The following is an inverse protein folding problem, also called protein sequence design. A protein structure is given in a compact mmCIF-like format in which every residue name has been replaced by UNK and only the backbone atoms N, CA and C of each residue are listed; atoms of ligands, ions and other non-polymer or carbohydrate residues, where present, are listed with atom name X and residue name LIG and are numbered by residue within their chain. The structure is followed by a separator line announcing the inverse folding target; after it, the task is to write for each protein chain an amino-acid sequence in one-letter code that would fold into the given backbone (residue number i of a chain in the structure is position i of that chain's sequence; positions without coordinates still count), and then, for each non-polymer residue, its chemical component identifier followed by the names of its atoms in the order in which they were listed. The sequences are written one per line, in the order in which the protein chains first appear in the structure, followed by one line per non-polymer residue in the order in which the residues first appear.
data_IF_083300386852
#
_entry.id   IF_083300386852
#
_cell.length_a   1.000
_cell.length_b   1.000
_cell.length_c   1.000
_cell.angle_alpha   90.00
_cell.angle_beta   90.00
_cell.angle_gamma   90.00
#
_symmetry.space_group_name_H-M   'P 1'
#
loop_
_entity.id
_entity.type
_entity.pdbx_description
1 polymer ?
#
# COMPACT_ATOMS: atom_id res chain seq x y z
N UNK A 1 5.64 -3.09 15.56
CA UNK A 1 6.15 -3.39 16.52
C UNK A 1 7.41 -2.88 16.39
N UNK A 2 7.88 -1.58 17.03
CA UNK A 2 9.33 -1.19 17.06
C UNK A 2 10.33 -1.84 18.17
N UNK A 3 11.79 -2.16 17.72
CA UNK A 3 12.51 -3.38 18.46
C UNK A 3 13.51 -2.04 18.85
N UNK A 4 14.20 -2.44 19.94
CA UNK A 4 15.38 -1.43 20.49
C UNK A 4 16.46 -2.28 20.95
N UNK A 5 17.39 -2.19 20.48
CA UNK A 5 18.64 -3.02 20.98
C UNK A 5 19.44 -2.22 21.79
N UNK A 6 20.04 -2.58 22.71
CA UNK A 6 21.09 -2.42 23.51
C UNK A 6 21.23 -0.63 24.36
N UNK A 7 19.84 -0.38 24.49
CA UNK A 7 19.50 1.07 24.97
C UNK A 7 20.17 1.70 26.24
N UNK A 8 20.82 2.92 26.45
CA UNK A 8 21.28 3.55 27.31
C UNK A 8 21.06 4.92 26.90
N UNK A 9 21.05 5.25 28.54
CA UNK A 9 21.00 6.92 28.57
C UNK A 9 21.81 6.99 29.57
N UNK A 10 22.95 7.79 29.35
CA UNK A 10 24.01 8.80 30.54
C UNK A 10 24.02 9.76 30.21
N UNK A 11 23.52 10.46 31.30
CA UNK A 11 23.48 11.85 32.12
C UNK A 11 24.74 12.24 33.34
N UNK A 12 25.70 13.33 32.61
CA UNK A 12 26.83 13.87 33.44
C UNK A 12 26.78 15.29 33.74
N UNK A 13 26.64 15.50 34.91
CA UNK A 13 25.94 16.67 35.27
C UNK A 13 26.99 17.98 36.38
N UNK A 14 27.69 18.74 35.86
CA UNK A 14 28.26 19.67 37.13
C UNK A 14 27.46 20.89 37.30
N UNK A 15 27.69 21.90 38.07
CA UNK A 15 27.37 23.25 38.75
C UNK A 15 27.01 24.07 36.93
N UNK A 16 27.40 23.45 35.72
CA UNK A 16 27.47 24.59 34.80
C UNK A 16 26.63 23.85 33.55
N UNK A 17 27.02 22.67 33.73
CA UNK A 17 26.65 21.92 32.02
C UNK A 17 26.19 20.69 32.49
N UNK A 18 24.97 19.99 31.65
CA UNK A 18 24.22 19.00 31.67
C UNK A 18 24.87 18.22 30.16
N UNK A 19 25.94 17.34 30.33
CA UNK A 19 25.75 16.39 28.97
C UNK A 19 24.88 15.17 28.95
N UNK A 20 24.51 14.92 28.12
CA UNK A 20 23.47 13.93 27.88
C UNK A 20 23.79 13.63 26.29
N UNK A 21 23.86 11.52 26.48
CA UNK A 21 24.14 10.97 26.04
C UNK A 21 22.65 9.90 25.59
N UNK A 22 22.23 9.36 24.75
CA UNK A 22 20.72 8.37 24.52
C UNK A 22 21.57 7.72 23.52
N UNK A 23 21.67 6.64 23.31
CA UNK A 23 22.74 5.55 22.37
C UNK A 23 21.41 4.04 22.72
N UNK A 24 21.51 3.16 21.12
CA UNK A 24 20.99 2.09 20.83
C UNK A 24 21.64 1.60 19.90
N UNK A 25 22.47 0.32 19.88
CA UNK A 25 22.78 -0.21 18.47
C UNK A 25 22.08 -0.34 17.46
N UNK A 26 20.96 -0.81 17.53
CA UNK A 26 19.94 -0.65 16.46
C UNK A 26 18.36 -0.09 16.95
N UNK A 27 17.76 0.75 16.72
CA UNK A 27 16.21 0.72 16.67
C UNK A 27 15.40 0.55 14.89
N UNK A 28 14.53 -0.47 15.63
CA UNK A 28 14.21 -0.91 13.97
C UNK A 28 12.65 -1.23 14.15
N UNK A 29 11.74 -0.45 13.50
CA UNK A 29 10.44 -1.06 12.83
C UNK A 29 10.25 -1.49 11.36
N UNK A 30 9.09 -1.49 11.46
CA UNK A 30 8.86 -2.30 9.70
C UNK A 30 9.59 -1.02 8.26
N UNK A 31 9.14 0.17 9.01
CA UNK A 31 9.92 1.53 8.16
C UNK A 31 10.99 2.12 8.16
N UNK A 32 11.68 1.89 9.43
CA UNK A 32 12.36 2.88 9.35
C UNK A 32 13.73 1.54 10.70
N UNK A 33 14.78 1.75 9.90
CA UNK A 33 15.95 1.04 10.66
C UNK A 33 17.38 1.99 11.12
N UNK A 34 17.63 2.61 11.99
CA UNK A 34 18.52 3.21 12.85
C UNK A 34 19.95 2.57 13.50
N UNK A 35 21.02 1.97 12.57
CA UNK A 35 22.54 1.09 13.21
C UNK A 35 23.06 2.13 14.21
N UNK A 36 23.59 2.38 14.99
CA UNK A 36 24.55 2.62 15.96
C UNK A 36 23.99 4.25 16.21
N UNK A 37 22.74 4.11 16.65
CA UNK A 37 21.95 5.09 16.78
C UNK A 37 22.77 6.44 17.86
N UNK A 38 22.83 7.43 18.25
CA UNK A 38 23.30 8.70 19.31
C UNK A 38 22.93 9.89 19.14
N UNK A 39 22.00 9.44 20.08
CA UNK A 39 21.45 11.62 20.58
C UNK A 39 22.09 11.51 21.67
N UNK A 40 23.49 12.85 21.69
CA UNK A 40 23.80 13.37 22.09
C UNK A 40 23.97 14.94 22.25
N UNK A 41 24.31 15.44 23.59
CA UNK A 41 24.39 17.19 23.48
C UNK A 41 25.17 17.55 24.80
N UNK A 42 25.02 18.87 24.84
CA UNK A 42 25.47 19.63 25.98
C UNK A 42 24.02 20.56 26.33
N UNK A 43 24.00 20.64 27.40
CA UNK A 43 23.31 22.10 27.83
C UNK A 43 24.07 23.11 28.86
N UNK A 44 24.22 23.93 28.37
CA UNK A 44 24.97 24.94 28.92
C UNK A 44 25.31 26.34 28.44
N UNK A 45 25.06 27.62 29.81
CA UNK A 45 24.91 29.32 29.08
C UNK A 45 23.57 29.49 28.16
N UNK A 46 22.56 28.50 28.80
CA UNK A 46 21.60 29.08 28.05
C UNK A 46 21.10 28.31 26.27
N UNK A 47 22.48 27.40 25.73
CA UNK A 47 22.49 26.87 24.67
C UNK A 47 22.46 25.69 24.60
N UNK A 48 21.96 24.59 23.63
CA UNK A 48 22.03 23.40 23.80
C UNK A 48 22.74 23.07 22.25
N UNK A 49 23.76 22.61 22.64
CA UNK A 49 23.99 21.49 21.59
C UNK A 49 23.52 20.64 21.53
N UNK A 50 22.60 19.85 20.08
CA UNK A 50 22.45 18.42 20.31
C UNK A 50 22.91 18.03 18.74
N UNK A 51 23.31 16.51 19.12
CA UNK A 51 23.65 15.73 18.02
C UNK A 51 22.53 14.69 17.71
N UNK A 52 22.26 14.15 16.66
CA UNK A 52 21.49 13.11 15.99
C UNK A 52 22.39 12.32 15.40
N UNK A 53 22.70 11.34 15.36
CA UNK A 53 22.99 10.14 14.34
C UNK A 53 22.57 9.22 14.55
N UNK A 54 22.99 8.38 13.14
CA UNK A 54 23.08 6.56 12.80
C UNK A 54 24.04 6.56 12.08
N UNK A 55 24.61 5.66 12.03
CA UNK A 55 26.31 5.02 11.16
C UNK A 55 25.88 3.50 11.12
N UNK A 56 26.25 2.96 9.98
CA UNK A 56 26.19 1.94 9.78
C UNK A 56 27.44 1.18 8.98
N UNK A 57 28.67 1.08 9.45
CA UNK A 57 29.98 0.58 9.36
C UNK A 57 30.61 2.11 9.75
N UNK A 58 30.57 2.57 7.59
CA UNK A 58 31.50 3.61 6.89
C UNK A 58 30.29 4.53 6.75
N UNK A 59 28.99 4.53 6.67
CA UNK A 59 28.04 5.54 6.18
C UNK A 59 27.22 6.02 7.18
N UNK A 60 26.95 7.57 6.95
CA UNK A 60 26.18 8.45 7.71
C UNK A 60 25.16 8.30 7.34
N UNK A 61 24.13 7.16 7.58
CA UNK A 61 22.76 7.53 7.16
C UNK A 61 22.06 8.53 7.59
N UNK A 62 22.41 8.70 9.06
CA UNK A 62 22.18 10.71 9.31
C UNK A 62 23.24 10.81 10.48
N UNK A 63 23.12 12.07 9.93
CA UNK A 63 23.92 13.18 10.85
C UNK A 63 23.75 14.29 11.40
N UNK A 64 22.91 15.10 12.12
CA UNK A 64 22.31 16.21 12.19
C UNK A 64 22.94 16.85 13.46
N UNK A 65 22.97 18.35 13.13
CA UNK A 65 24.07 18.78 14.35
C UNK A 65 23.14 19.94 14.19
N UNK A 66 22.40 20.71 15.80
CA UNK A 66 22.18 22.01 15.92
C UNK A 66 22.22 22.60 17.37
N UNK A 67 22.12 23.48 16.93
CA UNK A 67 22.68 24.52 18.34
C UNK A 67 21.06 25.50 18.80
N UNK A 68 20.62 25.27 19.92
CA UNK A 68 19.42 25.58 19.83
C UNK A 68 19.82 27.02 21.16
N UNK A 69 19.47 27.96 20.94
CA UNK A 69 19.35 29.28 21.81
C UNK A 69 18.07 29.91 22.14
N UNK A 70 17.96 29.97 23.32
CA UNK A 70 16.71 30.96 24.36
C UNK A 70 17.19 32.24 23.75
N UNK A 71 16.19 33.18 22.91
CA UNK A 71 16.22 34.26 22.77
C UNK A 71 14.78 35.23 22.72
N UNK A 72 14.96 35.80 24.68
CA UNK A 72 13.62 36.26 25.04
C UNK A 72 12.59 34.87 25.58
N UNK A 73 11.54 35.44 24.76
CA UNK A 73 10.81 33.71 24.76
C UNK A 73 10.74 33.26 23.91
N UNK A 74 11.70 32.74 22.96
CA UNK A 74 11.78 31.96 22.40
C UNK A 74 12.51 31.69 21.92
N UNK A 75 12.36 30.18 21.10
CA UNK A 75 13.93 29.28 20.93
C UNK A 75 14.00 29.54 19.59
N UNK A 76 15.51 29.34 19.57
CA UNK A 76 16.44 29.39 17.86
C UNK A 76 16.99 28.23 17.69
N UNK A 77 16.72 27.14 16.86
CA UNK A 77 17.61 26.23 16.33
C UNK A 77 18.17 26.90 14.75
N UNK A 78 19.42 26.44 14.95
CA UNK A 78 20.12 26.84 13.88
C UNK A 78 20.97 25.50 13.78
N UNK A 79 20.78 24.82 12.07
CA UNK A 79 21.38 23.41 11.96
C UNK A 79 23.19 23.91 11.54
N UNK A 80 23.73 23.04 11.72
CA UNK A 80 25.47 23.06 11.49
C UNK A 80 25.57 23.09 9.93
N UNK A 81 26.01 23.91 9.52
CA UNK A 81 26.30 23.45 7.65
C UNK A 81 27.29 23.02 7.47
N UNK A 82 28.32 22.82 8.79
CA UNK A 82 29.49 21.75 8.46
C UNK A 82 29.36 19.98 7.83
N UNK A 83 28.53 19.69 9.05
CA UNK A 83 28.04 18.42 8.67
C UNK A 83 26.55 18.07 9.15
N UNK A 84 26.35 17.75 8.16
CA UNK A 84 24.41 17.70 7.96
C UNK A 84 24.24 16.29 6.54
N UNK A 85 24.29 15.41 7.15
CA UNK A 85 24.08 13.85 6.38
C UNK A 85 22.28 13.41 6.61
N UNK A 86 21.84 13.25 5.52
CA UNK A 86 20.44 12.70 5.39
C UNK A 86 20.75 11.56 4.29
N UNK A 87 20.24 10.22 4.14
CA UNK A 87 20.12 9.31 3.58
C UNK A 87 21.54 8.90 2.67
N UNK A 88 22.48 8.78 3.81
CA UNK A 88 24.28 8.83 3.59
C UNK A 88 24.63 9.31 2.69
N UNK A 89 24.10 10.71 2.60
CA UNK A 89 24.61 11.93 1.85
C UNK A 89 24.94 12.97 2.38
N UNK A 90 25.76 13.80 2.28
CA UNK A 90 26.33 15.13 2.81
C UNK A 90 25.38 15.87 2.02
N UNK A 91 24.60 16.90 2.49
CA UNK A 91 23.80 18.00 1.93
C UNK A 91 24.59 19.48 2.54
N UNK A 92 24.77 20.00 1.58
CA UNK A 92 25.12 21.32 2.17
C UNK A 92 23.63 22.13 2.15
N UNK A 93 23.70 23.10 3.64
CA UNK A 93 22.85 23.56 4.06
C UNK A 93 23.29 25.26 4.22
N UNK A 94 22.40 26.04 3.82
CA UNK A 94 22.49 27.71 4.44
C UNK A 94 23.39 28.57 5.79
N UNK A 95 24.16 28.87 5.29
CA UNK A 95 24.77 28.95 7.08
C UNK A 95 23.98 29.62 8.19
N UNK A 96 22.95 30.28 7.85
CA UNK A 96 22.20 31.72 7.92
C UNK A 96 20.75 30.65 8.46
N UNK A 97 20.48 29.64 8.06
CA UNK A 97 19.79 28.54 8.33
C UNK A 97 19.21 28.86 9.60
N UNK A 98 17.96 29.12 9.91
CA UNK A 98 17.41 28.89 11.57
C UNK A 98 16.29 28.97 11.46
N UNK A 99 15.42 28.09 12.49
CA UNK A 99 13.80 27.79 12.72
C UNK A 99 13.97 28.37 14.24
N UNK A 100 12.74 29.87 14.38
CA UNK A 100 12.33 30.55 15.77
C UNK A 100 11.40 29.68 15.80
N UNK A 101 10.42 29.89 17.07
CA UNK A 101 9.41 28.78 17.74
C UNK A 101 9.62 29.43 19.49
N UNK A 102 8.28 30.08 19.72
CA UNK A 102 7.90 30.86 20.97
C UNK A 102 6.56 31.16 21.29
N UNK A 103 6.69 31.94 22.07
CA UNK A 103 5.56 33.08 21.95
C UNK A 103 5.01 33.62 21.08
N UNK A 104 6.07 34.13 20.50
CA UNK A 104 5.65 35.08 18.98
C UNK A 104 5.23 34.30 17.75
N UNK A 105 5.58 33.04 18.26
CA UNK A 105 4.79 31.94 17.31
C UNK A 105 6.13 31.37 16.71
N UNK A 106 5.63 31.12 15.56
CA UNK A 106 6.71 30.31 14.26
C UNK A 106 7.80 30.98 13.34
N UNK A 107 8.35 30.91 12.74
CA UNK A 107 9.63 31.29 11.59
C UNK A 107 10.47 30.60 11.24
N UNK A 108 10.38 30.44 10.02
CA UNK A 108 11.88 29.56 9.20
C UNK A 108 12.47 30.88 8.72
N UNK A 109 14.03 30.54 8.77
CA UNK A 109 14.69 31.38 7.80
C UNK A 109 15.41 30.45 7.29
N UNK A 110 15.68 30.45 5.84
CA UNK A 110 16.35 30.08 4.84
C UNK A 110 16.61 28.75 5.07
N UNK A 111 15.92 27.97 5.22
CA UNK A 111 16.40 26.35 4.84
C UNK A 111 16.21 25.67 4.56
N UNK A 112 17.52 26.13 3.35
CA UNK A 112 17.95 25.65 1.74
C UNK A 112 18.99 24.99 2.30
N UNK A 113 18.79 23.60 1.30
CA UNK A 113 19.65 22.44 1.73
C UNK A 113 19.53 22.19 0.18
N UNK A 114 20.72 21.58 0.09
CA UNK A 114 21.35 21.21 -1.21
C UNK A 114 21.99 20.08 -1.34
N UNK A 115 21.96 18.51 -2.78
CA UNK A 115 22.91 18.12 -2.38
C UNK A 115 23.17 17.72 -4.48
N UNK A 116 23.86 18.04 -4.92
CA UNK A 116 24.33 18.03 -6.17
C UNK A 116 23.33 19.10 -6.61
N UNK A 117 22.15 18.39 -7.78
CA UNK A 117 21.09 19.15 -8.59
C UNK A 117 19.95 19.19 -7.58
N UNK A 118 19.81 18.30 -6.32
CA UNK A 118 18.80 18.18 -5.86
C UNK A 118 18.57 19.09 -4.40
N UNK A 119 17.61 20.22 -4.40
CA UNK A 119 17.38 21.05 -3.90
C UNK A 119 15.94 21.19 -3.10
N UNK A 120 15.92 21.43 -1.93
CA UNK A 120 14.98 21.85 -1.01
C UNK A 120 15.40 22.96 -0.11
N UNK A 121 14.56 23.68 0.15
CA UNK A 121 14.13 25.25 0.36
C UNK A 121 12.61 25.60 1.65
N UNK A 122 12.70 25.39 2.44
CA UNK A 122 11.79 25.60 3.64
C UNK A 122 12.14 27.29 3.99
N UNK A 123 11.09 28.55 3.88
CA UNK A 123 11.07 29.45 4.57
C UNK A 123 10.16 30.41 4.68
N UNK A 124 10.32 31.33 5.82
CA UNK A 124 8.84 32.27 6.12
C UNK A 124 8.75 33.55 4.56
N UNK A 125 7.40 33.25 4.31
CA UNK A 125 7.86 34.23 3.04
C UNK A 125 8.27 35.29 3.10
N UNK A 126 7.74 36.30 3.87
CA UNK A 126 8.54 37.44 4.48
C UNK A 126 9.19 37.45 5.15
N UNK A 127 9.73 36.49 6.29
CA UNK A 127 10.98 36.28 7.30
C UNK A 127 9.86 36.75 8.41
N UNK A 128 8.98 36.60 8.48
CA UNK A 128 8.06 37.03 9.89
C UNK A 128 7.53 35.58 10.41
N UNK A 129 7.49 36.09 12.03
CA UNK A 129 6.71 35.37 13.07
C UNK A 129 5.10 34.90 12.59
N UNK A 130 4.70 33.62 12.21
CA UNK A 130 3.16 33.69 11.59
C UNK A 130 3.08 33.91 10.71
N UNK A 131 3.83 34.00 9.50
CA UNK A 131 4.33 34.16 8.11
C UNK A 131 3.43 32.66 7.45
N UNK A 132 3.07 33.61 6.13
CA UNK A 132 3.24 32.18 5.26
C UNK A 132 4.78 31.64 5.21
N UNK A 133 4.29 29.90 4.80
CA UNK A 133 5.30 29.28 4.65
C UNK A 133 5.22 28.75 3.23
N UNK A 134 6.31 28.68 2.80
CA UNK A 134 6.94 28.59 1.63
C UNK A 134 8.06 26.68 1.62
N UNK A 135 7.61 25.55 0.82
CA UNK A 135 8.53 24.40 0.50
C UNK A 135 8.61 24.62 -0.71
N UNK A 136 9.55 24.49 -1.25
CA UNK A 136 9.85 24.50 -2.66
C UNK A 136 10.90 23.05 -2.84
N UNK A 137 11.03 22.02 -3.71
CA UNK A 137 11.59 21.03 -3.82
C UNK A 137 11.89 20.80 -5.34
N UNK A 138 13.50 20.74 -5.69
CA UNK A 138 14.13 20.73 -6.96
C UNK A 138 14.37 19.63 -7.05
N UNK A 139 14.74 18.65 -8.21
CA UNK A 139 15.36 17.55 -9.04
C UNK A 139 15.43 16.70 -7.44
N UNK A 140 14.28 16.24 -6.76
CA UNK A 140 14.66 15.61 -5.16
C UNK A 140 14.49 13.98 -6.09
N UNK A 141 15.23 12.82 -6.45
CA UNK A 141 15.32 11.56 -6.25
C UNK A 141 14.76 10.87 -5.07
N UNK A 142 13.47 10.01 -5.75
CA UNK A 142 12.83 9.01 -4.75
C UNK A 142 13.62 8.36 -4.22
N UNK A 143 14.81 7.56 -5.01
CA UNK A 143 15.57 6.30 -4.57
C UNK A 143 16.53 6.85 -3.64
N UNK A 144 16.64 8.25 -3.47
CA UNK A 144 16.90 8.31 -1.67
C UNK A 144 16.20 8.35 -0.83
N UNK A 145 14.81 8.16 -0.55
CA UNK A 145 13.76 7.83 0.57
C UNK A 145 14.43 6.73 0.91
N UNK A 146 14.72 5.89 -0.23
CA UNK A 146 14.38 4.62 -0.03
C UNK A 146 15.90 3.90 0.95
N UNK A 147 16.85 4.97 0.80
CA UNK A 147 17.99 4.55 1.47
C UNK A 147 18.18 4.57 3.45
N UNK A 148 16.89 5.15 3.82
CA UNK A 148 16.56 5.56 5.24
C UNK A 148 15.45 4.10 5.82
N UNK A 149 15.09 3.70 4.39
CA UNK A 149 13.77 2.61 4.63
C UNK A 149 14.46 1.64 4.30
N UNK A 150 14.95 0.59 5.04
CA UNK A 150 15.45 -0.91 4.98
C UNK A 150 14.42 -1.69 4.05
N UNK A 151 13.88 -1.54 3.39
CA UNK A 151 13.16 -2.93 2.45
C UNK A 151 13.98 -3.25 1.53
N UNK A 152 13.99 -4.28 1.31
CA UNK A 152 14.75 -4.97 0.29
C UNK A 152 13.93 -4.37 -1.30
N UNK A 153 14.65 -3.54 -2.07
CA UNK A 153 14.67 -2.58 -3.45
C UNK A 153 14.02 -0.84 -3.10
N UNK A 154 14.46 -0.10 -3.73
CA UNK A 154 14.26 1.20 -4.27
C UNK A 154 12.85 0.78 -5.08
N UNK A 155 11.40 0.46 -3.96
CA UNK A 155 10.08 0.53 -4.47
C UNK A 155 9.78 1.12 -5.33
N UNK A 156 10.32 2.64 -5.06
CA UNK A 156 10.03 4.01 -5.63
C UNK A 156 11.11 4.82 -6.26
N UNK A 157 11.03 4.74 -7.78
CA UNK A 157 12.03 6.10 -8.09
C UNK A 157 11.49 6.40 -9.13
N UNK A 158 12.06 7.92 -9.47
CA UNK A 158 11.19 9.26 -10.03
C UNK A 158 12.11 10.42 -9.32
N UNK A 159 11.78 11.97 -9.82
CA UNK A 159 12.57 12.93 -9.63
C UNK A 159 11.36 13.56 -9.61
N UNK A 160 11.29 14.23 -8.01
CA UNK A 160 10.32 15.43 -8.01
C UNK A 160 10.97 16.55 -7.47
N UNK A 161 9.77 17.36 -8.30
CA UNK A 161 9.63 18.87 -8.45
C UNK A 161 7.91 19.42 -7.39
N UNK A 162 8.36 19.96 -7.05
CA UNK A 162 7.15 20.87 -5.99
C UNK A 162 7.31 21.86 -5.25
N UNK A 163 6.26 22.84 -5.24
CA UNK A 163 6.05 23.84 -4.52
C UNK A 163 4.85 23.91 -4.06
N UNK A 164 5.07 23.78 -2.33
CA UNK A 164 3.94 24.21 -1.15
C UNK A 164 4.05 25.02 -0.31
N UNK A 165 2.70 26.10 -0.83
CA UNK A 165 2.57 26.96 -0.28
C UNK A 165 1.58 26.92 1.12
N UNK A 166 1.80 26.82 2.65
CA UNK A 166 0.77 26.86 3.53
C UNK A 166 0.86 28.41 4.15
N UNK A 167 -0.26 29.04 3.35
CA UNK A 167 -0.80 30.41 3.54
C UNK A 167 -1.94 30.50 5.20
N UNK A 168 -0.98 31.82 5.95
CA UNK A 168 -1.81 31.52 7.42
C UNK A 168 -3.20 32.48 6.94
N UNK A 169 -3.88 32.18 7.42
CA UNK A 169 -5.77 32.73 7.42
C UNK A 169 -6.48 32.44 8.84
N UNK A 170 -6.73 33.71 9.42
CA UNK A 170 -7.18 33.54 10.96
C UNK A 170 -6.76 32.39 11.77
N UNK A 171 -5.25 32.56 11.75
CA UNK A 171 -4.79 31.77 12.79
C UNK A 171 -4.78 30.08 12.74
N UNK A 172 -5.05 29.80 11.01
CA UNK A 172 -4.79 28.59 10.64
C UNK A 172 -3.77 28.75 9.11
N UNK A 173 -3.76 27.06 8.59
CA UNK A 173 -3.15 27.50 7.24
C UNK A 173 -3.96 26.36 6.23
N UNK A 174 -4.15 27.50 5.00
CA UNK A 174 -4.39 26.88 3.92
C UNK A 174 -2.70 25.95 3.20
N UNK A 175 -3.48 25.46 2.29
CA UNK A 175 -2.40 24.49 1.68
C UNK A 175 -3.18 24.84 -0.03
N UNK A 176 -1.90 25.16 -0.11
CA UNK A 176 -1.56 25.10 -1.84
C UNK A 176 -0.22 24.60 -2.46
N UNK A 177 -0.67 23.60 -3.24
CA UNK A 177 0.50 23.18 -3.84
C UNK A 177 0.46 21.94 -4.97
N UNK A 178 1.39 22.53 -5.55
CA UNK A 178 1.76 21.89 -7.20
C UNK A 178 2.58 21.16 -7.07
N UNK A 179 2.78 19.43 -7.62
CA UNK A 179 4.19 18.89 -7.62
C UNK A 179 3.90 18.00 -8.58
N UNK A 180 5.34 17.62 -8.80
CA UNK A 180 5.55 16.63 -10.24
C UNK A 180 6.02 15.31 -10.23
N UNK A 181 5.88 14.33 -10.45
CA UNK A 181 7.04 13.13 -10.17
C UNK A 181 7.13 12.70 -11.50
N UNK A 182 8.11 12.94 -12.25
CA UNK A 182 8.82 12.96 -13.54
C UNK A 182 9.76 11.15 -13.52
N UNK A 183 9.51 10.81 -14.56
CA UNK A 183 9.97 9.30 -14.39
C UNK A 183 9.86 7.96 -13.17
N UNK A 184 8.57 8.08 -12.74
CA UNK A 184 7.99 7.71 -11.70
C UNK A 184 8.14 5.70 -12.57
N UNK A 185 8.87 5.15 -11.37
CA UNK A 185 8.96 3.79 -11.10
C UNK A 185 8.43 3.18 -10.31
N UNK A 186 7.22 2.00 -10.24
CA UNK A 186 7.48 1.06 -8.93
C UNK A 186 8.11 -0.32 -9.14
N UNK A 187 8.53 -0.69 -8.41
CA UNK A 187 9.73 -1.89 -8.27
C UNK A 187 10.38 -1.91 -10.23
N UNK A 188 11.07 -1.26 -10.49
CA UNK A 188 11.25 -1.42 -11.73
C UNK A 188 9.92 -1.68 -12.76
N UNK A 189 8.97 -0.62 -12.47
CA UNK A 189 7.87 -1.19 -13.61
C UNK A 189 7.72 0.01 -13.79
N UNK A 190 7.68 0.98 -14.95
CA UNK A 190 7.62 2.03 -15.33
C UNK A 190 6.33 2.42 -15.23
N UNK A 191 6.12 3.66 -14.51
CA UNK A 191 4.24 4.17 -14.19
C UNK A 191 4.32 5.52 -15.01
N UNK A 192 4.71 6.40 -15.13
CA UNK A 192 5.08 7.85 -16.25
C UNK A 192 5.69 8.59 -15.14
N UNK A 193 4.30 10.22 -15.83
CA UNK A 193 4.87 11.06 -14.75
C UNK A 193 3.58 11.30 -14.03
N UNK A 194 3.73 11.33 -12.69
CA UNK A 194 2.78 12.33 -12.05
C UNK A 194 2.49 13.80 -11.71
N UNK A 195 1.57 14.47 -11.91
CA UNK A 195 1.15 15.50 -11.51
C UNK A 195 -0.18 15.34 -10.79
N UNK A 196 0.22 16.89 -9.51
CA UNK A 196 -0.82 16.71 -8.51
C UNK A 196 -0.92 18.44 -8.20
N UNK A 197 -1.76 18.92 -8.54
CA UNK A 197 -2.40 20.37 -7.79
C UNK A 197 -3.47 19.73 -6.56
N UNK A 198 -3.10 20.53 -5.05
CA UNK A 198 -3.93 20.85 -4.21
C UNK A 198 -3.79 21.96 -3.86
N UNK A 199 -5.38 22.34 -3.22
CA UNK A 199 -5.87 23.55 -2.27
C UNK A 199 -7.02 23.62 -1.59
N UNK A 200 -6.84 24.13 -0.50
CA UNK A 200 -7.69 24.40 0.37
C UNK A 200 -9.27 25.69 -0.09
N UNK A 201 -9.85 25.28 -1.29
CA UNK A 201 -10.40 27.04 -1.18
C UNK A 201 -11.37 27.05 -0.19
N UNK A 202 -11.54 26.50 1.38
CA UNK A 202 -11.73 26.64 2.61
C UNK A 202 -11.00 26.28 3.82
N UNK A 203 -11.20 26.72 4.95
CA UNK A 203 -10.50 25.81 5.98
C UNK A 203 -10.64 23.92 6.56
N UNK A 204 -11.97 23.50 5.85
CA UNK A 204 -12.41 22.63 5.80
C UNK A 204 -12.11 21.38 4.49
N UNK A 205 -11.95 22.21 3.13
CA UNK A 205 -12.19 21.46 2.41
C UNK A 205 -10.68 21.03 1.91
N UNK A 206 -10.38 20.36 1.16
CA UNK A 206 -8.92 19.99 0.54
C UNK A 206 -9.63 19.82 -0.58
N UNK A 207 -9.12 19.91 -1.96
CA UNK A 207 -9.09 19.68 -3.43
C UNK A 207 -7.90 19.18 -3.99
N UNK A 208 -8.07 18.14 -4.40
CA UNK A 208 -6.69 17.49 -5.20
C UNK A 208 -7.49 16.74 -6.72
N UNK A 209 -6.36 18.00 -7.71
CA UNK A 209 -6.17 17.47 -8.95
C UNK A 209 -5.17 16.91 -9.11
N UNK A 210 -5.05 15.14 -9.97
CA UNK A 210 -4.02 14.66 -10.29
C UNK A 210 -4.01 13.57 -11.49
N UNK A 211 -2.86 13.85 -12.02
CA UNK A 211 -2.59 13.07 -13.92
C UNK A 211 -2.00 12.18 -13.60
N UNK A 212 -1.95 10.96 -13.79
CA UNK A 212 -0.97 10.15 -14.56
C UNK A 212 -0.67 9.87 -15.86
N UNK A 213 0.21 10.35 -16.54
CA UNK A 213 0.48 10.26 -17.90
C UNK A 213 2.04 9.40 -18.51
N UNK A 214 1.59 8.90 -19.17
CA UNK A 214 3.08 8.12 -19.75
C UNK A 214 2.31 7.04 -20.90
N UNK A 215 3.73 6.36 -21.78
CA UNK A 215 3.26 5.65 -22.91
C UNK A 215 2.08 4.36 -22.64
N UNK A 216 2.10 3.57 -21.62
CA UNK A 216 1.25 3.01 -21.46
C UNK A 216 -0.06 3.43 -20.17
N UNK A 217 0.50 4.34 -19.45
CA UNK A 217 -0.68 5.05 -18.61
C UNK A 217 -1.29 6.16 -19.40
N UNK A 218 -2.58 6.49 -18.70
CA UNK A 218 -3.14 8.11 -18.68
C UNK A 218 -4.32 7.86 -17.69
N UNK A 219 -4.25 8.74 -16.92
CA UNK A 219 -5.36 8.44 -15.62
C UNK A 219 -5.44 10.15 -15.36
N UNK A 220 -6.66 10.52 -14.80
CA UNK A 220 -7.03 11.78 -14.26
C UNK A 220 -7.74 11.40 -13.44
N UNK A 221 -7.14 12.16 -12.44
CA UNK A 221 -8.17 11.54 -10.72
C UNK A 221 -8.73 13.11 -10.27
N UNK A 222 -9.78 13.78 -9.89
CA UNK A 222 -10.16 14.81 -9.37
C UNK A 222 -10.75 14.79 -8.24
N UNK A 223 -11.12 15.67 -7.19
CA UNK A 223 -11.93 15.34 -6.53
C UNK A 223 -11.92 16.14 -4.86
N UNK A 224 -12.23 15.46 -3.93
CA UNK A 224 -12.45 16.66 -2.46
C UNK A 224 -11.97 15.89 -1.23
N UNK A 225 -11.52 16.39 -0.27
CA UNK A 225 -11.40 15.31 0.74
C UNK A 225 -11.62 17.24 2.50
N UNK A 226 -12.91 16.35 2.90
CA UNK A 226 -13.49 17.75 4.31
C UNK A 226 -13.08 16.74 5.74
N UNK A 227 -12.73 17.17 6.15
CA UNK A 227 -12.25 16.62 7.38
C UNK A 227 -13.31 17.24 8.37
N UNK A 228 -14.07 16.25 8.94
CA UNK A 228 -15.05 16.70 10.02
C UNK A 228 -14.97 15.44 11.36
N UNK A 229 -15.31 16.63 12.54
CA UNK A 229 -15.40 15.78 14.00
C UNK A 229 -15.87 14.75 13.89
N UNK A 230 -16.73 14.19 13.22
CA UNK A 230 -17.40 12.81 13.34
C UNK A 230 -17.28 11.97 12.34
N UNK A 231 -17.48 12.40 11.02
CA UNK A 231 -17.02 11.77 9.95
C UNK A 231 -16.22 12.12 8.71
N UNK A 232 -15.22 12.17 8.32
CA UNK A 232 -14.44 12.74 7.03
C UNK A 232 -15.22 12.66 5.69
N UNK A 233 -15.33 13.77 4.73
CA UNK A 233 -16.48 13.33 3.52
C UNK A 233 -15.12 13.15 2.27
N UNK A 234 -15.49 12.12 1.33
CA UNK A 234 -14.28 12.38 0.48
C UNK A 234 -15.30 12.20 -1.00
N UNK A 235 -14.72 13.14 -1.72
CA UNK A 235 -15.35 12.47 -3.31
C UNK A 235 -13.85 12.68 -4.55
N UNK A 236 -14.09 11.32 -5.14
CA UNK A 236 -13.09 11.46 -5.42
C UNK A 236 -13.58 10.34 -7.14
N UNK A 237 -13.58 11.45 -8.18
CA UNK A 237 -13.73 10.73 -9.83
C UNK A 237 -12.32 10.51 -10.05
N UNK A 238 -12.37 9.11 -10.46
CA UNK A 238 -11.44 8.64 -11.62
C UNK A 238 -11.65 8.49 -12.52
N UNK A 239 -10.81 8.81 -13.91
CA UNK A 239 -11.22 8.98 -15.55
C UNK A 239 -9.87 8.38 -15.91
N UNK A 240 -9.56 6.89 -16.43
CA UNK A 240 -8.92 5.82 -16.82
C UNK A 240 -8.95 5.61 -18.41
N UNK A 241 -8.14 6.42 -19.11
CA UNK A 241 -8.19 6.40 -20.53
C UNK A 241 -7.54 4.92 -20.87
N UNK A 242 -6.32 5.11 -20.06
CA UNK A 242 -5.53 3.58 -20.02
C UNK A 242 -4.26 3.27 -18.90
N UNK A 243 -4.57 2.20 -18.25
CA UNK A 243 -3.86 1.73 -17.52
C UNK A 243 -2.95 0.27 -17.60
N UNK A 244 -1.66 -0.07 -17.87
CA UNK A 244 -1.26 -0.87 -17.99
C UNK A 244 -1.33 -1.83 -16.96
N UNK A 245 -1.52 -3.15 -17.33
CA UNK A 245 -1.97 -4.49 -16.20
C UNK A 245 -0.55 -4.39 -15.40
N UNK A 246 0.73 -4.31 -15.95
CA UNK A 246 2.08 -4.36 -15.41
C UNK A 246 2.18 -3.01 -14.33
N UNK A 247 1.23 -2.05 -14.36
CA UNK A 247 0.97 -1.04 -13.30
C UNK A 247 0.04 -1.65 -12.56
N UNK A 248 -1.02 -2.69 -12.77
CA UNK A 248 -1.52 -3.31 -11.61
C UNK A 248 -1.28 -4.66 -10.64
N UNK A 249 -0.11 -5.04 -11.59
CA UNK A 249 0.79 -6.43 -11.05
C UNK A 249 1.70 -5.71 -9.99
N UNK A 250 2.24 -4.60 -10.52
CA UNK A 250 3.21 -3.58 -9.31
C UNK A 250 2.44 -3.47 -8.01
N UNK A 251 0.86 -3.07 -7.78
CA UNK A 251 0.15 -3.26 -6.76
C UNK A 251 -0.90 -4.04 -6.48
N UNK A 252 -0.27 -5.24 -6.84
CA UNK A 252 -0.92 -6.44 -6.79
C UNK A 252 -0.21 -7.50 -5.17
N UNK A 253 0.94 -6.85 -4.96
CA UNK A 253 1.37 -7.61 -3.75
C UNK A 253 1.79 -9.27 -4.39
N UNK A 254 2.05 -9.40 -5.22
CA UNK A 254 2.45 -10.93 -5.43
C UNK A 254 1.21 -11.39 -5.81
N UNK A 255 -0.05 -11.06 -6.18
CA UNK A 255 -0.94 -11.61 -6.13
C UNK A 255 -1.09 -11.83 -7.95
N UNK A 256 -0.40 -11.54 -8.71
CA UNK A 256 -0.49 -11.64 -10.19
C UNK A 256 0.78 -11.74 -10.33
N UNK A 257 1.63 -12.18 -10.87
CA UNK A 257 3.28 -12.47 -11.47
C UNK A 257 3.43 -12.40 -12.69
N UNK A 258 2.25 -12.10 -13.64
CA UNK A 258 2.76 -11.80 -15.04
C UNK A 258 1.39 -11.13 -15.45
N UNK A 259 1.77 -9.55 -16.28
CA UNK A 259 0.16 -9.07 -16.73
C UNK A 259 0.57 -8.13 -17.84
N UNK A 260 -0.08 -8.55 -18.72
CA UNK A 260 0.07 -7.35 -20.03
C UNK A 260 -1.37 -6.79 -20.55
N UNK A 261 -1.60 -5.60 -21.40
CA UNK A 261 -2.46 -5.07 -21.97
C UNK A 261 -3.40 -3.81 -21.04
N UNK A 262 -4.02 -3.64 -21.24
CA UNK A 262 -4.73 -2.89 -20.18
C UNK A 262 -6.08 -2.59 -19.82
N UNK A 263 -6.50 -1.05 -19.30
CA UNK A 263 -7.36 -1.66 -17.91
C UNK A 263 -8.20 -0.15 -18.50
N UNK A 264 -9.60 0.01 -18.65
CA UNK A 264 -9.73 2.01 -19.05
C UNK A 264 -11.05 1.69 -18.66
N UNK A 265 -11.73 3.13 -18.39
CA UNK A 265 -13.15 3.28 -17.36
C UNK A 265 -13.28 4.53 -16.69
N UNK A 266 -14.13 4.42 -15.42
CA UNK A 266 -13.99 5.57 -14.83
C UNK A 266 -14.64 4.92 -13.62
N UNK A 267 -14.67 5.63 -12.01
CA UNK A 267 -14.89 5.28 -11.20
C UNK A 267 -15.46 6.59 -10.16
N UNK A 268 -16.65 6.47 -9.24
CA UNK A 268 -16.44 7.32 -8.33
C UNK A 268 -16.68 6.46 -6.77
N UNK A 269 -15.54 7.60 -5.90
CA UNK A 269 -15.33 7.26 -4.61
C UNK A 269 -16.32 8.63 -3.91
N UNK A 270 -17.71 8.21 -3.23
CA UNK A 270 -17.73 9.41 -2.54
C UNK A 270 -18.28 8.66 -1.10
N UNK A 271 -18.55 9.41 0.00
CA UNK A 271 -19.41 9.32 0.91
C UNK A 271 -18.50 9.58 2.16
N UNK A 272 -18.58 9.15 3.18
CA UNK A 272 -17.70 8.87 4.63
C UNK A 272 -15.98 8.37 4.42
N UNK A 273 -15.58 8.77 5.08
CA UNK A 273 -13.82 7.57 5.44
C UNK A 273 -14.51 6.93 5.55
N UNK A 274 -15.23 6.27 6.44
CA UNK A 274 -16.24 4.81 7.37
C UNK A 274 -16.95 3.97 6.46
N UNK A 275 -17.72 5.24 5.13
CA UNK A 275 -18.43 4.17 4.68
C UNK A 275 -18.77 4.63 3.34
N UNK A 276 -17.32 4.62 2.50
CA UNK A 276 -17.78 5.24 1.41
C UNK A 276 -18.47 4.69 0.33
N UNK A 277 -19.11 4.69 -0.41
CA UNK A 277 -19.52 4.24 -1.77
C UNK A 277 -18.68 4.26 -3.06
N UNK A 278 -18.54 3.06 -3.94
CA UNK A 278 -17.61 3.02 -4.76
C UNK A 278 -18.98 2.55 -6.10
N UNK A 279 -18.74 3.84 -7.39
CA UNK A 279 -19.72 3.46 -8.39
C UNK A 279 -18.57 3.21 -9.34
N UNK A 280 -18.74 2.79 -10.70
CA UNK A 280 -17.99 2.93 -12.04
C UNK A 280 -18.48 1.81 -12.98
N UNK A 281 -17.12 1.58 -13.84
CA UNK A 281 -17.42 0.54 -14.58
C UNK A 281 -15.85 0.37 -15.21
N UNK A 282 -14.98 -1.02 -15.60
CA UNK A 282 -13.91 -0.92 -15.41
C UNK A 282 -13.59 -2.00 -17.08
N UNK A 283 -12.96 -2.04 -17.91
CA UNK A 283 -12.98 -2.33 -19.08
C UNK A 283 -11.21 -2.97 -18.98
N UNK A 284 -11.24 -4.18 -19.39
CA UNK A 284 -10.08 -5.14 -19.47
C UNK A 284 -9.91 -5.17 -21.31
N UNK A 285 -8.99 -4.56 -21.77
CA UNK A 285 -8.33 -4.94 -23.26
C UNK A 285 -7.39 -5.41 -23.59
N UNK A 286 -7.39 -6.71 -23.98
CA UNK A 286 -6.50 -7.65 -24.14
C UNK A 286 -5.77 -7.56 -23.35
N UNK A 287 -6.27 -8.29 -22.44
CA UNK A 287 -5.72 -8.29 -21.05
C UNK A 287 -5.28 -9.51 -20.91
N UNK A 288 -3.84 -9.71 -20.16
CA UNK A 288 -3.66 -11.06 -19.71
C UNK A 288 -2.99 -11.06 -18.38
N UNK A 289 -3.60 -11.77 -17.26
CA UNK A 289 -2.98 -11.80 -15.88
C UNK A 289 -2.72 -13.61 -15.55
N UNK A 290 -1.76 -13.34 -14.87
CA UNK A 290 -1.03 -14.53 -14.03
C UNK A 290 -1.17 -14.94 -12.70
N UNK A 291 -2.15 -15.06 -12.35
CA UNK A 291 -2.70 -15.25 -10.70
C UNK A 291 -1.72 -16.14 -10.06
N UNK A 292 -0.71 -15.89 -8.54
CA UNK A 292 -0.12 -16.42 -8.43
C UNK A 292 -0.26 -18.38 -7.95
N UNK A 293 -1.16 -18.08 -7.55
CA UNK A 293 -2.25 -19.01 -6.90
C UNK A 293 -2.97 -19.92 -8.08
N UNK A 294 -2.79 -19.72 -9.31
CA UNK A 294 -3.17 -20.39 -10.04
C UNK A 294 -2.40 -21.27 -11.64
N UNK A 295 -1.39 -20.49 -11.28
CA UNK A 295 0.09 -20.22 -12.07
C UNK A 295 -0.35 -20.83 -13.39
N UNK A 296 -1.47 -20.34 -13.75
CA UNK A 296 -1.60 -20.55 -15.28
C UNK A 296 -1.83 -18.75 -16.00
N UNK A 297 -2.00 -18.86 -17.33
CA UNK A 297 -2.05 -17.02 -18.01
C UNK A 297 -3.46 -17.33 -18.31
N UNK A 298 -4.45 -16.15 -17.61
CA UNK A 298 -5.88 -16.28 -18.28
C UNK A 298 -5.93 -14.92 -19.20
N UNK A 299 -6.65 -14.93 -20.56
CA UNK A 299 -7.19 -13.80 -21.32
C UNK A 299 -8.46 -13.03 -21.44
N UNK A 300 -8.42 -11.76 -20.69
CA UNK A 300 -9.58 -11.30 -21.35
C UNK A 300 -9.48 -10.39 -22.18
N UNK A 301 -10.11 -10.53 -23.58
CA UNK A 301 -10.28 -9.86 -25.04
C UNK A 301 -10.57 -8.32 -25.04
N UNK A 302 -12.09 -8.28 -24.20
CA UNK A 302 -12.85 -7.10 -23.84
C UNK A 302 -13.62 -7.32 -22.79
N UNK A 303 -13.66 -7.42 -21.41
CA UNK A 303 -14.37 -7.73 -20.78
C UNK A 303 -14.61 -6.29 -19.41
N UNK A 304 -15.99 -6.50 -19.10
CA UNK A 304 -16.01 -5.14 -17.91
C UNK A 304 -16.65 -5.92 -16.63
N UNK A 305 -15.93 -5.37 -15.91
CA UNK A 305 -16.37 -5.28 -14.45
C UNK A 305 -17.52 -3.97 -14.20
N UNK A 306 -18.72 -4.05 -13.57
CA UNK A 306 -19.47 -2.79 -12.96
C UNK A 306 -19.02 -2.81 -11.62
N UNK A 307 -18.84 -1.76 -10.83
CA UNK A 307 -18.60 -1.39 -9.63
C UNK A 307 -19.99 -0.39 -9.52
N UNK A 308 -20.26 -1.27 -7.95
CA UNK A 308 -22.17 -0.70 -7.20
C UNK A 308 -21.48 -0.71 -5.50
N UNK A 309 -22.44 0.20 -5.48
CA UNK A 309 -22.29 0.16 -4.02
C UNK A 309 -22.01 -0.64 -2.71
N UNK A 310 -22.70 -1.93 -2.97
CA UNK A 310 -22.95 -3.55 -2.57
C UNK A 310 -22.37 -4.39 -3.24
N UNK A 311 -21.77 -4.04 -4.38
CA UNK A 311 -20.24 -4.93 -5.20
C UNK A 311 -19.41 -5.35 -6.56
N UNK A 312 -18.90 -5.84 -6.76
CA UNK A 312 -18.54 -5.77 -8.12
C UNK A 312 -19.47 -6.95 -9.41
N UNK A 313 -19.65 -6.35 -10.59
CA UNK A 313 -20.76 -7.40 -10.78
C UNK A 313 -19.86 -7.92 -12.33
N UNK A 314 -20.29 -9.03 -12.38
CA UNK A 314 -19.79 -9.61 -13.99
C UNK A 314 -20.97 -9.73 -14.27
N UNK A 315 -20.75 -9.91 -15.85
CA UNK A 315 -22.12 -10.27 -16.53
C UNK A 315 -21.72 -10.75 -18.10
N UNK A 316 -21.87 -11.97 -18.19
CA UNK A 316 -20.86 -12.89 -18.82
C UNK A 316 -18.59 -12.98 -19.43
N UNK A 317 -18.72 -12.75 -18.09
CA UNK A 317 -17.12 -12.38 -17.86
C UNK A 317 -16.13 -13.73 -18.16
N UNK A 318 -15.71 -13.44 -19.87
CA UNK A 318 -15.13 -15.12 -20.20
C UNK A 318 -13.74 -14.57 -20.08
N UNK A 319 -13.38 -15.35 -19.46
CA UNK A 319 -12.00 -16.15 -19.38
C UNK A 319 -11.37 -17.18 -20.75
N UNK A 320 -10.22 -16.49 -20.69
CA UNK A 320 -9.58 -17.66 -21.98
C UNK A 320 -8.21 -17.88 -21.34
N UNK A 321 -8.30 -19.50 -21.86
CA UNK A 321 -6.87 -19.94 -20.88
C UNK A 321 -5.70 -20.17 -22.19
N UNK A 322 -4.70 -20.37 -22.05
CA UNK A 322 -3.26 -20.66 -22.93
C UNK A 322 -3.86 -21.36 -24.35
N UNK A 323 -4.71 -21.82 -24.01
CA UNK A 323 -5.44 -22.81 -25.03
C UNK A 323 -6.53 -22.24 -25.97
N UNK A 324 -6.76 -21.05 -25.32
CA UNK A 324 -8.20 -20.62 -25.85
C UNK A 324 -9.55 -21.18 -25.41
N UNK A 325 -9.25 -21.68 -24.55
CA UNK A 325 -10.62 -22.48 -23.98
C UNK A 325 -11.29 -21.65 -23.10
N UNK A 326 -12.51 -21.38 -22.79
CA UNK A 326 -13.42 -20.16 -22.29
C UNK A 326 -13.98 -20.51 -20.77
N UNK A 327 -13.59 -20.03 -19.55
CA UNK A 327 -14.64 -19.83 -18.34
C UNK A 327 -15.37 -18.64 -18.63
N UNK A 328 -16.65 -18.52 -18.22
CA UNK A 328 -17.84 -17.31 -18.20
C UNK A 328 -17.97 -17.51 -16.92
N UNK A 329 -18.22 -16.38 -15.96
CA UNK A 329 -18.44 -15.88 -14.96
C UNK A 329 -19.68 -14.64 -15.42
N UNK A 330 -20.91 -15.12 -14.03
CA UNK A 330 -21.63 -14.23 -14.10
C UNK A 330 -22.08 -13.89 -13.09
N UNK A 331 -22.16 -13.19 -12.47
CA UNK A 331 -23.12 -12.64 -11.25
C UNK A 331 -22.57 -11.59 -10.21
N UNK A 332 -22.36 -11.52 -8.89
CA UNK A 332 -21.54 -10.77 -8.02
C UNK A 332 -20.45 -10.91 -7.31
N UNK A 333 -19.60 -10.49 -6.66
CA UNK A 333 -18.93 -10.56 -5.68
C UNK A 333 -19.27 -9.36 -4.66
N UNK A 334 -20.78 -9.69 -3.85
CA UNK A 334 -21.23 -8.48 -2.98
C UNK A 334 -20.25 -8.00 -1.92
N UNK A 335 -19.99 -6.89 -1.72
CA UNK A 335 -19.95 -6.36 -0.29
C UNK A 335 -20.25 -4.83 0.13
N UNK A 336 -20.16 -5.12 1.81
CA UNK A 336 -20.62 -3.75 2.55
C UNK A 336 -19.11 -2.88 2.93
N UNK A 337 -19.29 -1.76 2.16
CA UNK A 337 -18.49 -0.62 2.66
C UNK A 337 -16.71 -1.07 2.54
N UNK A 338 -16.35 -1.51 1.20
CA UNK A 338 -14.78 -2.56 1.38
C UNK A 338 -14.80 -3.65 2.58
N UNK A 339 -15.67 -4.47 3.40
CA UNK A 339 -15.50 -5.15 4.03
C UNK A 339 -16.78 -6.40 3.51
N UNK A 340 -16.71 -7.24 4.36
CA UNK A 340 -17.71 -8.35 4.41
C UNK A 340 -18.21 -8.66 3.10
N UNK A 341 -17.10 -9.23 2.45
CA UNK A 341 -17.27 -9.80 1.00
C UNK A 341 -17.99 -11.24 1.07
N UNK A 342 -19.12 -11.11 -0.11
CA UNK A 342 -19.55 -12.86 -0.27
C UNK A 342 -19.84 -12.71 -1.61
N UNK A 343 -19.67 -14.22 -2.35
CA UNK A 343 -19.56 -14.39 -3.22
C UNK A 343 -21.31 -15.12 -3.61
N UNK A 344 -21.80 -14.46 -5.00
CA UNK A 344 -22.93 -14.85 -5.42
C UNK A 344 -22.40 -15.36 -7.02
N UNK A 345 -21.96 -16.05 -7.52
CA UNK A 345 -20.94 -16.35 -8.68
C UNK A 345 -21.44 -17.80 -9.29
N UNK A 346 -21.37 -17.74 -10.58
CA UNK A 346 -21.95 -18.93 -11.73
C UNK A 346 -20.95 -18.86 -12.51
N UNK A 347 -20.07 -19.66 -12.21
CA UNK A 347 -18.93 -20.71 -13.27
C UNK A 347 -19.15 -21.96 -14.34
N UNK A 348 -18.93 -21.22 -15.51
CA UNK A 348 -19.17 -22.61 -16.56
C UNK A 348 -18.29 -22.35 -17.33
N UNK A 349 -17.59 -23.97 -17.28
CA UNK A 349 -16.13 -23.69 -17.89
C UNK A 349 -15.96 -24.91 -18.56
N UNK A 350 -15.28 -24.80 -20.00
CA UNK A 350 -14.99 -25.99 -21.13
C UNK A 350 -13.92 -26.36 -21.67
N UNK A 351 -13.27 -27.32 -21.27
CA UNK A 351 -11.82 -27.79 -21.41
C UNK A 351 -10.78 -26.75 -20.88
N UNK A 352 -11.23 -26.29 -19.58
CA UNK A 352 -10.58 -24.93 -19.42
C UNK A 352 -9.33 -25.55 -18.54
N UNK A 353 -8.38 -24.94 -18.60
CA UNK A 353 -7.14 -25.29 -17.58
C UNK A 353 -7.14 -24.23 -16.10
N UNK A 354 -7.86 -24.87 -15.14
CA UNK A 354 -8.17 -24.15 -14.20
C UNK A 354 -7.21 -23.51 -13.19
N UNK A 355 -6.02 -24.69 -13.43
CA UNK A 355 -4.36 -24.38 -12.68
C UNK A 355 -3.53 -25.51 -13.31
N UNK A 356 -2.11 -25.02 -13.11
CA UNK A 356 -1.35 -25.36 -13.31
C UNK A 356 0.16 -25.12 -12.41
N UNK A 357 -0.23 -25.72 -10.77
CA UNK A 357 0.74 -24.74 -10.60
C UNK A 357 1.82 -25.96 -9.35
N UNK A 358 2.93 -25.65 -9.07
CA UNK A 358 3.63 -27.11 -7.67
C UNK A 358 3.35 -26.76 -6.86
N UNK A 359 3.65 -27.33 -5.74
CA UNK A 359 3.77 -27.15 -3.96
C UNK A 359 4.54 -25.52 -3.67
N UNK A 360 5.35 -25.56 -4.47
CA UNK A 360 5.85 -23.89 -4.51
C UNK A 360 5.05 -23.09 -4.65
N UNK A 361 4.15 -23.11 -5.68
CA UNK A 361 3.20 -22.28 -6.19
C UNK A 361 2.18 -21.87 -4.95
N UNK A 362 1.55 -23.58 -4.68
CA UNK A 362 0.50 -23.15 -3.74
C UNK A 362 0.67 -24.72 -2.86
N UNK A 363 0.59 -24.61 -1.66
CA UNK A 363 1.06 -25.84 -0.12
C UNK A 363 -0.45 -26.74 -0.69
N UNK A 364 -1.68 -25.71 -0.80
CA UNK A 364 -2.34 -26.45 -0.17
C UNK A 364 -3.17 -27.70 -1.11
N UNK A 365 -3.02 -26.76 -2.69
CA UNK A 365 -3.65 -27.63 -3.90
C UNK A 365 -2.97 -27.31 -4.82
N UNK A 366 -2.27 -28.21 -5.28
CA UNK A 366 -1.49 -27.99 -6.62
C UNK A 366 -1.55 -29.11 -7.89
N UNK A 367 -0.96 -29.02 -9.18
CA UNK A 367 -0.87 -30.20 -10.53
C UNK A 367 -1.63 -29.33 -11.41
N UNK A 368 -1.90 -29.90 -12.18
CA UNK A 368 -2.38 -29.79 -13.48
C UNK A 368 -4.05 -29.94 -14.02
N UNK A 369 -4.90 -29.14 -13.45
CA UNK A 369 -6.07 -29.80 -13.59
C UNK A 369 -7.17 -28.96 -14.99
N UNK A 370 -7.41 -29.21 -16.04
CA UNK A 370 -8.04 -29.37 -17.48
C UNK A 370 -9.60 -29.82 -16.73
N UNK A 371 -10.83 -28.87 -16.96
CA UNK A 371 -12.14 -29.26 -16.63
C UNK A 371 -12.93 -28.81 -17.69
N UNK A 372 -13.99 -29.34 -17.25
CA UNK A 372 -15.17 -29.42 -17.88
C UNK A 372 -15.97 -28.72 -16.37
N UNK A 373 -16.64 -27.76 -16.31
CA UNK A 373 -17.89 -27.71 -14.91
C UNK A 373 -18.91 -26.69 -15.16
N UNK A 374 -19.37 -26.80 -14.11
CA UNK A 374 -20.29 -26.20 -13.70
C UNK A 374 -20.41 -25.71 -12.23
N UNK A 375 -19.84 -24.16 -11.63
CA UNK A 375 -20.00 -23.84 -10.50
C UNK A 375 -20.58 -22.86 -9.60
N UNK A 376 -21.29 -23.07 -8.83
CA UNK A 376 -22.34 -21.93 -7.80
C UNK A 376 -21.13 -21.96 -6.81
N UNK A 377 -20.49 -20.68 -6.46
CA UNK A 377 -20.33 -20.21 -5.50
C UNK A 377 -21.07 -18.98 -4.74
N UNK A 378 -21.02 -19.26 -3.45
CA UNK A 378 -22.11 -18.64 -2.38
C UNK A 378 -21.36 -18.25 -1.31
N UNK A 379 -21.74 -17.09 -0.70
CA UNK A 379 -21.70 -16.98 0.64
C UNK A 379 -20.46 -16.26 1.03
N UNK A 380 -20.16 -16.08 2.41
CA UNK A 380 -19.37 -15.31 2.68
C UNK A 380 -17.17 -15.37 2.45
N UNK A 381 -16.69 -14.55 1.72
CA UNK A 381 -15.52 -15.05 1.31
C UNK A 381 -14.99 -15.83 2.38
N UNK A 382 -15.35 -16.08 3.66
CA UNK A 382 -14.75 -16.54 4.92
C UNK A 382 -15.11 -18.03 5.06
N UNK A 383 -16.34 -18.22 4.45
CA UNK A 383 -16.80 -19.71 4.35
C UNK A 383 -17.76 -20.07 3.36
N UNK A 384 -16.79 -19.84 1.73
CA UNK A 384 -17.54 -19.91 0.93
C UNK A 384 -18.31 -21.67 0.66
N UNK A 385 -19.52 -21.64 0.24
CA UNK A 385 -20.89 -22.65 -0.08
C UNK A 385 -20.31 -22.84 -1.41
N UNK A 386 -19.80 -23.88 -1.80
CA UNK A 386 -19.53 -24.30 -3.25
C UNK A 386 -19.97 -25.69 -3.55
N UNK A 387 -20.86 -24.94 -4.79
CA UNK A 387 -21.78 -26.15 -5.41
C UNK A 387 -21.24 -26.72 -7.10
N UNK A 388 -20.31 -27.56 -7.05
CA UNK A 388 -19.96 -27.73 -8.18
C UNK A 388 -20.16 -29.47 -8.73
N UNK A 389 -20.30 -29.25 -10.19
CA UNK A 389 -20.33 -30.41 -11.22
C UNK A 389 -18.92 -30.29 -11.68
N UNK A 390 -18.20 -31.36 -11.74
CA UNK A 390 -16.94 -31.30 -12.21
C UNK A 390 -16.25 -32.30 -13.19
N UNK A 391 -16.02 -32.21 -14.58
CA UNK A 391 -15.43 -33.39 -15.05
C UNK A 391 -14.33 -33.26 -15.24
N UNK A 392 -12.73 -34.10 -14.69
CA UNK A 392 -11.77 -33.73 -14.71
C UNK A 392 -11.33 -34.20 -16.38
N UNK A 393 -10.58 -33.50 -17.01
CA UNK A 393 -10.25 -34.30 -18.52
C UNK A 393 -8.92 -34.89 -18.31
N UNK A 394 -8.39 -35.49 -19.18
CA UNK A 394 -7.11 -36.01 -19.67
C UNK A 394 -6.06 -35.06 -19.52
N UNK A 395 -5.50 -35.84 -18.45
CA UNK A 395 -3.79 -35.23 -18.70
C UNK A 395 -3.67 -33.90 -17.38
N UNK A 396 -5.06 -34.31 -16.51
CA UNK A 396 -5.08 -33.76 -15.28
C UNK A 396 -4.79 -34.63 -14.04
N UNK A 397 -3.61 -33.48 -13.32
CA UNK A 397 -3.63 -34.48 -12.19
C UNK A 397 -3.12 -33.23 -11.01
N UNK A 398 -4.09 -34.01 -9.78
CA UNK A 398 -4.79 -32.85 -9.09
C UNK A 398 -4.01 -33.24 -7.31
N UNK A 399 -3.34 -32.52 -6.70
CA UNK A 399 -2.96 -33.18 -5.19
C UNK A 399 -2.93 -32.04 -4.58
N UNK A 400 -3.92 -32.38 -3.43
CA UNK A 400 -4.26 -31.72 -2.14
C UNK A 400 -3.40 -32.05 -0.75
N UNK A 401 -2.83 -31.27 -0.49
CA UNK A 401 -2.08 -31.80 1.24
C UNK A 401 -2.79 -31.62 2.49
N UNK A 402 -3.27 -32.52 3.18
CA UNK A 402 -3.78 -32.70 4.39
C UNK A 402 -2.49 -31.67 5.57
N UNK A 403 -2.72 -30.99 6.64
CA UNK A 403 -2.27 -30.53 7.19
C UNK A 403 -2.04 -31.79 8.26
N UNK A 404 -1.01 -31.90 8.69
CA UNK A 404 -0.75 -33.05 10.13
C UNK A 404 -1.30 -32.90 11.40
N UNK A 405 -1.23 -31.71 11.34
CA UNK A 405 -1.85 -30.99 12.92
C UNK A 405 -3.51 -31.23 12.77
N UNK A 406 -4.08 -32.25 12.14
CA UNK A 406 -5.34 -33.12 12.53
C UNK A 406 -5.37 -34.71 12.50
N UNK A 407 -4.40 -34.81 12.89
CA UNK A 407 -4.22 -36.41 13.95
C UNK A 407 -4.87 -36.35 14.53
N UNK A 408 -6.22 -35.92 14.83
CA UNK A 408 -7.19 -36.18 15.52
C UNK A 408 -8.09 -37.31 15.68
N UNK A 409 -8.16 -38.42 16.61
CA UNK A 409 -8.71 -39.60 16.72
C UNK A 409 -10.07 -39.35 16.20
N UNK A 410 -10.48 -38.86 15.41
CA UNK A 410 -11.96 -38.53 15.25
C UNK A 410 -12.22 -39.26 13.93
N UNK A 411 -12.60 -40.25 13.80
CA UNK A 411 -13.16 -40.89 12.55
C UNK A 411 -14.57 -40.22 12.30
N UNK A 412 -14.84 -39.13 11.26
CA UNK A 412 -16.13 -38.80 10.68
C UNK A 412 -17.07 -37.87 11.53
N UNK A 413 -17.42 -36.86 10.94
CA UNK A 413 -18.02 -36.67 9.69
C UNK A 413 -17.16 -34.68 9.61
N UNK A 414 -16.86 -35.09 8.53
CA UNK A 414 -16.97 -33.49 7.41
C UNK A 414 -15.67 -33.81 6.16
N UNK A 415 -16.45 -35.05 5.34
CA UNK A 415 -15.81 -35.45 4.33
C UNK A 415 -15.83 -34.81 3.23
N UNK A 416 -15.30 -34.59 2.47
CA UNK A 416 -15.21 -34.69 0.97
C UNK A 416 -16.08 -35.52 0.49
N UNK A 417 -17.23 -35.76 0.51
CA UNK A 417 -17.53 -37.10 -0.57
C UNK A 417 -17.70 -36.79 -1.83
N UNK A 418 -16.77 -37.74 -2.27
CA UNK A 418 -16.69 -37.86 -3.77
C UNK A 418 -17.64 -38.77 -3.91
N UNK A 419 -19.14 -38.80 -4.57
CA UNK A 419 -19.85 -39.41 -5.00
C UNK A 419 -19.71 -39.92 -6.14
N UNK A 420 -19.84 -41.17 -5.91
CA UNK A 420 -19.70 -41.69 -7.37
C UNK A 420 -20.79 -43.22 -7.06
N UNK A 421 -22.02 -42.72 -8.10
CA UNK A 421 -23.12 -43.69 -7.58
C UNK A 421 -23.09 -44.50 -7.99
N UNK A 422 -22.62 -45.47 -6.68
CA UNK A 422 -23.13 -47.04 -6.70
C UNK A 422 -24.14 -46.79 -4.86
N UNK A 423 -25.23 -47.41 -5.54
CA UNK A 423 -26.27 -47.10 -4.35
C UNK A 423 -25.72 -48.17 -3.05
N UNK A 424 -25.29 -47.99 -1.72
CA UNK A 424 -25.58 -48.82 -1.00
C UNK A 424 -26.34 -48.37 0.43
N UNK A 425 -27.18 -48.33 0.81
CA UNK A 425 -27.99 -48.48 1.70
C UNK A 425 -27.35 -48.82 3.25
N UNK A 426 -26.88 -47.98 3.91
CA UNK A 426 -26.55 -48.00 5.08
C UNK A 426 -28.07 -47.78 6.43
N UNK A 427 -27.92 -48.78 7.04
CA UNK A 427 -28.75 -48.82 8.46
C UNK A 427 -28.15 -48.94 9.43
N UNK A 428 -28.48 -47.77 10.67
CA UNK A 428 -28.38 -47.41 11.97
C UNK A 428 -26.92 -46.78 12.30
N UNK A 429 -27.06 -45.65 13.00
CA UNK A 429 -26.47 -45.08 14.19
C UNK A 429 -27.34 -43.82 14.59
N UNK A 430 -27.37 -44.02 16.04
CA UNK A 430 -28.19 -42.52 16.50
C UNK A 430 -27.03 -42.14 17.66
N UNK A 431 -26.64 -40.93 17.61
CA UNK A 431 -25.50 -40.43 18.64
C UNK A 431 -25.56 -39.12 18.97
N UNK A 432 -26.13 -38.29 20.27
CA UNK A 432 -26.25 -37.10 20.17
C UNK A 432 -24.80 -35.77 20.56
N UNK A 433 -25.31 -34.58 19.90
CA UNK A 433 -24.34 -33.75 19.66
C UNK A 433 -23.05 -33.02 21.37
N UNK A 434 -22.30 -32.73 20.82
CA UNK A 434 -21.98 -31.73 21.43
C UNK A 434 -20.93 -30.78 20.47
N UNK A 435 -21.25 -29.38 20.46
CA UNK A 435 -20.89 -28.77 19.63
C UNK A 435 -19.77 -27.96 19.74
N UNK A 436 -18.18 -28.14 19.04
CA UNK A 436 -17.16 -27.32 19.03
C UNK A 436 -17.03 -26.44 17.84
N UNK A 437 -17.11 -25.26 17.77
CA UNK A 437 -16.87 -24.16 16.97
C UNK A 437 -15.23 -24.37 16.67
N UNK A 438 -15.22 -25.09 14.97
CA UNK A 438 -13.70 -25.25 14.07
C UNK A 438 -14.57 -24.03 13.17
N UNK A 439 -13.56 -23.25 13.27
CA UNK A 439 -13.05 -21.87 11.68
C UNK A 439 -12.27 -22.63 10.70
N UNK A 440 -12.53 -23.52 9.49
CA UNK A 440 -12.17 -23.89 8.46
C UNK A 440 -13.19 -23.90 7.89
N UNK A 441 -12.87 -23.90 6.33
CA UNK A 441 -14.26 -24.73 4.94
C UNK A 441 -14.76 -25.67 5.38
N UNK A 442 -15.69 -25.64 5.18
CA UNK A 442 -16.90 -26.57 5.70
C UNK A 442 -17.64 -27.27 4.62
N UNK A 443 -16.49 -28.23 4.02
CA UNK A 443 -17.58 -29.07 3.02
C UNK A 443 -17.39 -28.58 1.60
N UNK A 444 -16.56 -29.57 0.59
CA UNK A 444 -16.75 -29.13 -0.45
C UNK A 444 -17.50 -30.52 -1.17
N UNK A 445 -18.34 -30.31 -1.87
CA UNK A 445 -19.31 -31.61 -2.36
C UNK A 445 -18.83 -31.44 -3.66
N UNK A 446 -18.16 -32.59 -4.08
CA UNK A 446 -17.30 -32.46 -5.55
C UNK A 446 -18.34 -34.34 -5.94
N UNK A 447 -19.06 -33.89 -6.74
CA UNK A 447 -19.52 -35.28 -8.00
C UNK A 447 -18.82 -35.32 -8.79
N UNK A 448 -18.33 -36.76 -8.97
CA UNK A 448 -17.57 -36.77 -10.48
C UNK A 448 -18.82 -37.68 -11.09
N UNK A 449 -18.87 -37.49 -12.72
CA UNK A 449 -19.96 -38.22 -13.39
C UNK A 449 -18.68 -39.07 -14.80
#
# INVERSE_FOLDING_TARGET
TTNIKDFAINLNTDKKALNYKVSSNSISNPQVKLDNFLLEGKLADNQILASISSIEGRNNKLLIRSLITKENENYKIAFDPKEFYLMDKRWDIAADNFMEFGKQGFRIHHLFMNQKESQINIASVNDKFNDDLKLSIQNFHLDDLSRIIEKDTALVRGNVDGNVLLKRVNNSYGLIADAQISDLFYTNIPIGNLSLKADNPTTERFNINMNLSGPDNNMAVNGYFIPNAQANSINIKTDIQSLSLKTVQAFSMGQITEASGTLSGNFLLEGTSDTPNLTGELTFNNALIKPSILNNRIELKHETIQLKPDGIYFNAFTLLDDNQHSAVIDGAIQMKQFSDFAFALQVNAKDFLLFNSTAKNNKEFFGRMVIDSKVDINGPMTLPVVNATVRMKKGSNFTFSVPEDQLTTDKGEDVVEFTSAVELNPILARGEEKASKSSGPSGFTLSSI
#
